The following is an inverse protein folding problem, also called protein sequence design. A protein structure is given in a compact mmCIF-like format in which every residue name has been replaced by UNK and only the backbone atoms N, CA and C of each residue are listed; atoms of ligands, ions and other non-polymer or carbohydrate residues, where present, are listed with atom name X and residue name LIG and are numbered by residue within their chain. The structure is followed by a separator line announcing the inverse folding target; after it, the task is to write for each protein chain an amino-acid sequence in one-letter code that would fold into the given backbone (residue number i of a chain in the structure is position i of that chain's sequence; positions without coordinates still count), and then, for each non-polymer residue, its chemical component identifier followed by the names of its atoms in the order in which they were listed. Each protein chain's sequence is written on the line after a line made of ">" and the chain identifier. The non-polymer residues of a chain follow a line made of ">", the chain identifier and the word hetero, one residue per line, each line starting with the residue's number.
data_IF_059142105617
#
_entry.id   IF_059142105617
#
_cell.length_a   1.000
_cell.length_b   1.000
_cell.length_c   1.000
_cell.angle_alpha   90.00
_cell.angle_beta   90.00
_cell.angle_gamma   90.00
#
_symmetry.space_group_name_H-M   'P 1'
#
loop_
_entity.id
_entity.type
_entity.pdbx_description
1 polymer ?
#
# COMPACT_ATOMS: atom_id res chain seq x y z
N UNK A 1 19.02 -0.67 -0.21
CA UNK A 1 20.42 -0.52 0.98
C UNK A 1 20.50 -0.46 2.46
N UNK A 2 20.26 0.71 2.61
CA UNK A 2 19.69 0.81 3.68
C UNK A 2 19.22 -0.26 4.65
N UNK A 3 17.97 -0.85 4.37
CA UNK A 3 16.76 -1.69 4.79
C UNK A 3 17.01 -3.45 4.68
N UNK A 4 18.52 -3.35 4.02
CA UNK A 4 19.11 -4.71 3.64
C UNK A 4 20.33 -4.67 4.69
N UNK A 5 20.74 -4.18 5.00
CA UNK A 5 21.70 -3.86 6.34
C UNK A 5 21.32 -4.19 7.65
N UNK A 6 20.28 -3.15 7.71
CA UNK A 6 19.64 -3.44 8.96
C UNK A 6 19.02 -4.35 9.28
N UNK A 7 17.65 -5.50 8.29
CA UNK A 7 17.07 -6.69 8.29
C UNK A 7 18.84 -7.58 7.97
N UNK A 8 19.31 -7.41 8.07
CA UNK A 8 21.08 -8.28 8.39
C UNK A 8 21.25 -8.63 9.52
N UNK A 9 21.46 -7.15 9.97
CA UNK A 9 21.71 -6.99 11.65
C UNK A 9 20.86 -7.47 12.34
N UNK A 10 19.57 -6.99 12.25
CA UNK A 10 18.44 -7.63 12.98
C UNK A 10 18.10 -9.40 12.96
N UNK A 11 18.44 -10.02 11.90
CA UNK A 11 18.67 -11.62 11.55
C UNK A 11 19.83 -11.66 12.49
N UNK A 12 20.78 -11.35 12.73
CA UNK A 12 22.22 -11.90 12.57
C UNK A 12 22.08 -11.86 14.19
N UNK A 13 21.13 -10.59 14.94
CA UNK A 13 20.79 -10.54 16.28
C UNK A 13 20.13 -11.83 16.74
N UNK A 14 18.81 -12.03 16.34
CA UNK A 14 17.77 -12.52 16.08
C UNK A 14 18.46 -14.36 16.19
N UNK A 15 19.27 -14.88 15.59
CA UNK A 15 19.86 -15.97 15.26
C UNK A 15 20.96 -16.18 16.01
N UNK A 16 21.49 -15.00 17.20
CA UNK A 16 22.69 -15.49 17.76
C UNK A 16 24.01 -15.22 16.89
N UNK A 17 24.29 -14.91 16.49
CA UNK A 17 25.34 -14.36 15.39
C UNK A 17 26.33 -13.49 15.66
N UNK A 18 27.56 -13.31 15.59
CA UNK A 18 28.25 -11.91 15.79
C UNK A 18 27.68 -11.12 14.56
N UNK A 19 27.25 -9.82 14.57
CA UNK A 19 27.44 -8.93 13.43
C UNK A 19 29.30 -8.10 13.51
N UNK A 20 28.98 -8.16 12.17
CA UNK A 20 30.14 -7.22 11.88
C UNK A 20 29.88 -5.51 11.78
N UNK A 21 30.81 -5.32 13.14
CA UNK A 21 30.49 -3.98 13.23
C UNK A 21 30.91 -2.71 12.14
N UNK A 22 31.38 -3.37 10.76
CA UNK A 22 31.56 -2.50 9.91
C UNK A 22 29.98 -2.34 8.81
N UNK A 23 29.32 -3.49 8.66
CA UNK A 23 27.62 -3.29 8.39
C UNK A 23 26.51 -2.52 9.22
N UNK A 24 26.74 -2.42 10.85
CA UNK A 24 26.47 -1.02 11.80
C UNK A 24 27.29 0.28 10.96
N UNK A 25 27.99 0.33 11.41
CA UNK A 25 28.80 1.73 10.57
C UNK A 25 28.70 2.31 9.29
N UNK A 26 28.41 1.08 7.98
CA UNK A 26 28.17 1.93 7.27
C UNK A 26 26.29 1.76 6.78
N UNK A 27 25.55 0.80 7.63
CA UNK A 27 24.44 1.18 7.92
C UNK A 27 24.25 2.93 8.23
N UNK A 28 24.60 3.10 9.41
CA UNK A 28 24.46 4.58 10.33
C UNK A 28 24.63 5.61 9.23
N UNK A 29 25.57 5.37 7.86
CA UNK A 29 25.78 6.14 6.90
C UNK A 29 25.53 6.50 5.71
N UNK A 30 24.58 5.65 5.45
CA UNK A 30 23.84 5.57 4.41
C UNK A 30 22.85 6.42 4.43
N UNK A 31 22.56 7.71 3.67
CA UNK A 31 22.40 8.88 3.47
C UNK A 31 21.19 8.88 2.34
N UNK A 32 19.89 9.05 2.67
CA UNK A 32 18.63 9.45 1.44
C UNK A 32 18.97 10.87 1.49
N UNK A 33 19.26 11.29 0.50
CA UNK A 33 18.75 12.78 0.09
C UNK A 33 17.87 13.32 0.51
N UNK A 34 17.42 14.51 1.08
CA UNK A 34 16.55 15.19 1.68
C UNK A 34 16.68 16.67 1.73
N UNK A 35 16.02 17.34 1.02
CA UNK A 35 15.76 18.80 1.22
C UNK A 35 14.24 19.11 2.64
N UNK A 36 14.60 20.11 3.12
CA UNK A 36 14.40 20.63 4.35
C UNK A 36 13.38 21.74 3.62
N UNK A 37 14.12 22.53 2.94
CA UNK A 37 13.23 24.01 2.20
C UNK A 37 11.57 23.78 1.72
N UNK A 38 11.85 22.27 0.74
CA UNK A 38 10.86 22.07 -0.20
C UNK A 38 10.03 21.08 0.53
N UNK A 39 10.86 20.46 1.76
CA UNK A 39 10.28 19.26 1.96
C UNK A 39 9.60 17.92 1.49
N UNK A 40 10.72 17.06 0.45
CA UNK A 40 10.65 16.09 -0.28
C UNK A 40 12.01 15.46 -0.40
N UNK A 41 12.19 14.03 -1.22
CA UNK A 41 13.39 13.75 -0.73
C UNK A 41 13.56 13.44 -2.82
N UNK A 42 14.75 13.90 -3.10
CA UNK A 42 15.43 14.00 -4.12
C UNK A 42 15.97 12.60 -4.86
N UNK A 43 15.79 12.25 -6.15
CA UNK A 43 15.93 11.11 -6.40
C UNK A 43 17.97 10.80 -5.87
N UNK A 44 18.51 11.44 -6.06
CA UNK A 44 20.15 11.57 -6.10
C UNK A 44 20.46 12.76 -6.17
N UNK A 45 21.63 12.72 -5.27
CA UNK A 45 22.52 14.15 -4.48
C UNK A 45 22.40 14.78 -6.11
N UNK A 46 22.25 16.49 -5.98
CA UNK A 46 22.15 17.20 -6.77
C UNK A 46 20.83 17.63 -8.15
N UNK A 47 20.18 16.56 -7.78
CA UNK A 47 19.08 16.53 -8.64
C UNK A 47 18.35 17.71 -8.66
N UNK A 48 17.69 17.84 -10.11
CA UNK A 48 17.06 19.41 -9.91
C UNK A 48 16.03 19.06 -10.59
N UNK A 49 14.85 19.84 -9.59
CA UNK A 49 13.39 19.84 -9.73
C UNK A 49 13.20 19.98 -11.14
N UNK A 50 12.01 19.19 -11.82
CA UNK A 50 12.01 19.39 -13.01
C UNK A 50 12.68 18.21 -13.90
N UNK A 51 13.63 18.01 -13.54
CA UNK A 51 14.48 16.49 -14.39
C UNK A 51 13.50 15.73 -14.77
N UNK A 52 13.43 15.18 -16.14
CA UNK A 52 12.39 13.98 -16.37
C UNK A 52 12.95 12.99 -15.36
N UNK A 53 11.97 11.63 -14.67
CA UNK A 53 12.43 10.59 -14.55
C UNK A 53 11.72 9.48 -15.69
N UNK A 54 12.61 8.48 -15.47
CA UNK A 54 11.99 7.40 -16.92
C UNK A 54 11.16 6.79 -15.66
N UNK A 55 10.71 6.15 -14.68
CA UNK A 55 10.08 5.68 -14.03
C UNK A 55 9.98 5.56 -12.80
N UNK A 56 9.35 4.82 -11.70
CA UNK A 56 9.03 4.96 -10.27
C UNK A 56 10.05 4.99 -9.83
N UNK A 57 10.48 5.69 -8.96
CA UNK A 57 12.01 5.77 -8.29
C UNK A 57 11.61 6.29 -7.18
N UNK A 58 11.38 7.48 -6.24
CA UNK A 58 11.73 8.17 -5.03
C UNK A 58 9.75 7.59 -4.71
N UNK A 59 8.80 8.02 -5.58
CA UNK A 59 7.86 7.01 -5.40
C UNK A 59 7.72 5.51 -4.68
N UNK A 60 8.63 5.02 -5.01
CA UNK A 60 8.91 3.55 -3.94
C UNK A 60 9.05 3.65 -2.66
N UNK A 61 9.79 4.76 -2.33
CA UNK A 61 10.29 4.93 -0.74
C UNK A 61 9.08 4.67 0.22
N UNK A 62 7.51 5.36 -0.26
CA UNK A 62 6.48 4.62 0.44
C UNK A 62 6.01 3.51 0.50
N UNK A 63 5.49 3.01 -0.86
CA UNK A 63 5.67 1.35 -1.49
C UNK A 63 6.43 1.11 -2.11
N UNK A 64 7.31 -0.11 -2.16
CA UNK A 64 7.08 -1.32 -1.38
C UNK A 64 8.36 -0.49 -0.19
N UNK A 65 8.70 0.10 0.18
CA UNK A 65 9.67 0.38 1.15
C UNK A 65 9.52 0.63 2.18
N UNK A 66 8.04 0.89 2.54
CA UNK A 66 7.60 1.95 3.97
C UNK A 66 8.26 2.51 4.44
N UNK A 67 9.01 3.10 3.78
CA UNK A 67 10.02 4.50 4.37
C UNK A 67 9.52 5.42 5.59
N UNK A 68 10.08 5.60 6.09
CA UNK A 68 9.26 6.84 7.28
C UNK A 68 8.68 8.40 6.79
N UNK A 69 8.08 8.23 6.66
CA UNK A 69 7.45 9.89 5.88
C UNK A 69 6.45 10.31 6.65
N UNK A 70 6.76 11.91 6.69
CA UNK A 70 5.58 12.82 7.11
C UNK A 70 4.39 12.54 5.94
N UNK A 71 2.94 12.59 6.24
CA UNK A 71 2.40 12.73 4.90
C UNK A 71 2.67 13.97 4.04
N UNK A 72 2.91 14.98 4.54
CA UNK A 72 3.89 15.98 3.63
C UNK A 72 4.82 15.76 3.06
N UNK A 73 5.71 14.96 3.17
CA UNK A 73 6.47 15.10 2.68
C UNK A 73 6.36 13.55 1.57
N UNK A 74 5.54 12.89 2.05
CA UNK A 74 5.07 11.86 1.21
C UNK A 74 4.20 12.51 -0.20
N UNK A 75 3.42 13.56 0.17
CA UNK A 75 2.64 14.12 -0.57
C UNK A 75 3.21 15.04 -1.75
N UNK A 76 4.45 15.97 -1.35
CA UNK A 76 5.53 16.25 -1.80
C UNK A 76 6.17 15.30 -2.93
N UNK A 77 6.20 14.44 -2.35
CA UNK A 77 7.40 13.50 -3.46
C UNK A 77 6.19 13.27 -4.63
N UNK A 78 5.02 12.62 -4.03
CA UNK A 78 4.50 12.24 -5.55
C UNK A 78 3.86 13.35 -6.32
N UNK A 79 3.47 14.57 -5.88
CA UNK A 79 3.38 15.86 -6.50
C UNK A 79 4.29 16.12 -7.52
N UNK A 80 5.55 16.17 -6.86
CA UNK A 80 6.49 17.03 -7.98
C UNK A 80 6.72 15.56 -9.23
N UNK A 81 7.16 14.80 -8.30
CA UNK A 81 7.75 12.79 -9.50
C UNK A 81 6.06 13.17 -10.48
N UNK A 82 5.25 13.26 -10.00
CA UNK A 82 4.19 12.97 -10.96
C UNK A 82 4.30 13.74 -12.37
N UNK A 83 4.64 15.11 -12.08
CA UNK A 83 4.91 15.93 -12.95
C UNK A 83 6.36 15.61 -14.33
N UNK A 84 7.02 15.16 -13.39
CA UNK A 84 8.42 14.99 -14.49
C UNK A 84 8.74 13.27 -14.93
N UNK A 85 7.54 12.45 -14.17
CA UNK A 85 7.87 10.78 -15.41
C UNK A 85 7.26 10.81 -16.19
N UNK A 86 8.01 10.24 -17.21
CA UNK A 86 7.74 10.11 -18.54
C UNK A 86 6.40 9.14 -18.33
N UNK A 87 5.26 10.01 -19.24
CA UNK A 87 4.05 9.04 -20.07
C UNK A 87 3.97 7.66 -20.05
N UNK A 88 5.36 8.01 -21.11
CA UNK A 88 5.71 6.73 -22.49
C UNK A 88 6.80 5.44 -21.47
N UNK A 89 6.91 6.13 -19.90
CA UNK A 89 7.60 4.96 -19.20
C UNK A 89 6.95 4.16 -18.77
N UNK A 90 7.36 2.61 -18.36
CA UNK A 90 6.74 2.10 -17.95
C UNK A 90 5.31 1.36 -17.33
N UNK A 91 4.57 0.98 -17.76
CA UNK A 91 3.11 0.57 -16.99
C UNK A 91 3.20 0.84 -15.69
N UNK A 92 3.88 -0.05 -14.98
CA UNK A 92 3.81 -0.15 -13.58
C UNK A 92 4.20 0.61 -12.62
N UNK A 93 4.97 2.01 -13.38
CA UNK A 93 5.13 3.33 -13.06
C UNK A 93 3.80 3.72 -12.15
N UNK A 94 2.46 3.86 -13.07
CA UNK A 94 1.73 4.41 -12.19
C UNK A 94 1.18 3.61 -11.36
N UNK A 95 1.12 2.66 -11.18
CA UNK A 95 0.20 1.32 -10.20
C UNK A 95 0.92 2.35 -8.82
N UNK A 96 2.39 2.60 -9.11
CA UNK A 96 2.88 2.90 -7.88
C UNK A 96 3.07 4.54 -7.14
N UNK A 97 2.24 5.01 -8.44
CA UNK A 97 1.95 6.24 -7.53
C UNK A 97 0.39 6.26 -7.42
N UNK A 98 -0.48 5.22 -7.93
CA UNK A 98 -1.83 4.91 -7.51
C UNK A 98 -1.95 4.41 -6.07
N UNK A 99 -1.09 3.65 -5.69
CA UNK A 99 -0.76 3.29 -4.07
C UNK A 99 -0.32 4.62 -3.45
N UNK A 100 0.60 5.50 -3.59
CA UNK A 100 1.43 5.98 -2.76
C UNK A 100 0.06 7.24 -2.72
N UNK A 101 -0.85 7.51 -3.31
CA UNK A 101 -2.20 8.57 -3.67
C UNK A 101 -3.04 7.84 -2.66
N UNK A 102 -3.27 6.75 -2.33
CA UNK A 102 -4.34 5.91 -1.74
C UNK A 102 -3.60 6.04 -0.79
N UNK A 103 -2.37 5.80 -0.24
CA UNK A 103 -1.89 5.87 1.06
C UNK A 103 -1.89 7.63 1.80
N UNK A 104 -1.85 8.49 0.90
CA UNK A 104 -2.49 9.89 1.65
C UNK A 104 -3.63 10.26 1.90
N UNK A 105 -4.73 9.34 1.14
CA UNK A 105 -6.23 9.34 1.29
C UNK A 105 -6.72 10.07 0.27
N UNK A 106 -6.08 10.60 -1.48
CA UNK A 106 -6.29 11.68 -2.14
C UNK A 106 -6.76 10.51 -3.44
N UNK A 107 -7.88 10.39 -3.28
CA UNK A 107 -8.44 9.13 -4.15
C UNK A 107 -8.85 9.71 -5.81
N UNK A 108 -9.31 10.82 -6.17
CA UNK A 108 -9.42 11.29 -7.33
C UNK A 108 -7.66 11.04 -7.53
N UNK A 109 -6.76 11.41 -7.32
CA UNK A 109 -5.56 11.34 -7.87
C UNK A 109 -4.88 9.97 -8.20
N UNK A 110 -5.26 8.97 -7.00
CA UNK A 110 -5.32 7.42 -7.09
C UNK A 110 -6.01 7.21 -8.34
N UNK A 111 -7.25 7.45 -8.51
CA UNK A 111 -8.09 6.84 -9.68
C UNK A 111 -7.51 7.76 -10.87
N UNK A 112 -7.34 8.49 -10.98
CA UNK A 112 -6.65 9.29 -12.14
C UNK A 112 -5.56 8.33 -12.57
N UNK A 113 -4.12 7.99 -11.88
CA UNK A 113 -2.96 7.14 -12.01
C UNK A 113 -3.91 5.87 -12.16
N UNK A 114 -4.67 5.19 -11.67
CA UNK A 114 -5.19 3.61 -12.16
C UNK A 114 -5.46 3.48 -13.28
N UNK A 115 -6.53 4.58 -13.69
CA UNK A 115 -7.00 4.63 -15.19
C UNK A 115 -5.56 4.59 -16.09
N UNK A 116 -4.46 5.35 -15.72
CA UNK A 116 -3.67 5.50 -16.77
C UNK A 116 -3.02 3.90 -16.68
N UNK A 117 -2.92 2.82 -15.54
CA UNK A 117 -2.21 1.75 -15.83
C UNK A 117 -2.92 0.63 -16.65
N UNK A 118 -4.60 0.73 -16.58
CA UNK A 118 -5.38 0.74 -17.37
C UNK A 118 -5.41 0.25 -19.20
N UNK A 119 -4.97 2.24 -19.13
CA UNK A 119 -4.67 2.34 -20.58
C UNK A 119 -4.13 1.51 -21.67
N UNK A 120 -3.03 0.62 -21.05
CA UNK A 120 -1.76 -0.36 -21.52
C UNK A 120 -2.72 -1.60 -21.67
N UNK A 121 -3.66 -2.16 -21.38
CA UNK A 121 -4.03 -3.02 -21.19
C UNK A 121 -4.93 -3.59 -22.56
N UNK A 122 -4.21 -4.32 -23.37
CA UNK A 122 -4.44 -4.47 -24.83
C UNK A 122 -5.61 -6.02 -24.89
N UNK A 123 -6.15 -5.92 -25.17
CA UNK A 123 -7.60 -7.21 -25.46
C UNK A 123 -7.25 -7.82 -26.68
N UNK A 124 -7.59 -9.48 -26.67
CA UNK A 124 -9.01 -9.92 -26.09
C UNK A 124 -7.90 -10.76 -24.64
N UNK A 125 -6.53 -10.66 -24.64
CA UNK A 125 -6.34 -11.47 -23.64
C UNK A 125 -5.77 -10.55 -21.75
N UNK A 126 -5.81 -9.22 -21.85
CA UNK A 126 -5.81 -8.51 -20.90
C UNK A 126 -4.04 -8.49 -20.36
N UNK A 127 -3.03 -8.20 -21.54
CA UNK A 127 -2.18 -8.64 -21.01
C UNK A 127 -1.44 -6.99 -21.11
N UNK A 128 -0.62 -6.43 -20.06
CA UNK A 128 -0.33 -5.26 -19.86
C UNK A 128 1.14 -5.29 -20.53
N UNK A 129 1.00 -4.30 -22.06
CA UNK A 129 1.81 -3.96 -22.66
C UNK A 129 3.44 -2.91 -22.18
N UNK A 130 4.49 -2.98 -22.44
CA UNK A 130 5.42 -2.29 -21.62
C UNK A 130 5.62 -0.36 -22.12
N UNK A 131 4.49 -0.65 -23.50
CA UNK A 131 4.42 0.60 -23.97
C UNK A 131 2.84 0.79 -24.64
N UNK A 132 2.94 2.26 -24.45
CA UNK A 132 1.32 2.44 -25.45
C UNK A 132 1.11 1.63 -26.91
N UNK A 133 -0.22 1.31 -26.84
CA UNK A 133 -0.18 0.45 -28.03
C UNK A 133 0.31 0.73 -29.97
N UNK A 134 1.74 0.02 -29.81
CA UNK A 134 2.29 0.40 -31.44
C UNK A 134 3.34 -0.28 -31.74
N UNK A 135 4.44 -0.49 -30.15
CA UNK A 135 5.87 -0.82 -30.41
C UNK A 135 5.79 -2.48 -30.35
N UNK A 136 6.23 -3.22 -31.37
CA UNK A 136 6.01 -5.13 -31.56
C UNK A 136 6.80 -5.71 -30.69
N UNK A 137 6.11 -6.82 -30.29
CA UNK A 137 7.00 -8.38 -30.01
C UNK A 137 7.66 -8.70 -28.81
N UNK A 138 6.75 -9.80 -28.61
CA UNK A 138 8.06 -11.16 -27.12
C UNK A 138 8.04 -10.49 -25.81
N UNK A 139 7.17 -11.10 -24.91
CA UNK A 139 7.31 -12.47 -24.13
C UNK A 139 6.52 -12.54 -23.11
N UNK A 140 6.12 -14.19 -22.40
CA UNK A 140 5.46 -14.00 -21.54
C UNK A 140 6.60 -14.81 -20.36
N UNK A 141 5.83 -14.29 -19.06
CA UNK A 141 5.60 -15.27 -18.22
C UNK A 141 4.23 -15.01 -16.97
N UNK A 142 3.47 -16.16 -16.72
CA UNK A 142 2.84 -16.69 -16.13
C UNK A 142 2.45 -15.97 -14.45
N UNK A 143 1.30 -15.64 -14.50
CA UNK A 143 0.91 -15.63 -12.87
C UNK A 143 -0.39 -15.25 -12.96
N UNK A 144 -1.54 -16.36 -12.19
CA UNK A 144 -2.54 -16.01 -12.47
C UNK A 144 -3.60 -15.04 -12.21
N UNK A 145 -4.62 -14.83 -12.94
CA UNK A 145 -5.40 -13.31 -13.10
C UNK A 145 -6.10 -13.59 -11.68
N UNK A 146 -5.65 -12.41 -10.70
CA UNK A 146 -7.05 -11.33 -9.81
C UNK A 146 -8.29 -11.64 -10.52
N UNK A 147 -9.17 -12.87 -10.17
CA UNK A 147 -10.64 -12.12 -10.69
C UNK A 147 -11.44 -11.58 -9.86
N UNK A 148 -11.53 -10.22 -11.08
CA UNK A 148 -12.49 -9.16 -10.33
C UNK A 148 -13.66 -9.57 -11.45
N UNK A 149 -14.86 -9.31 -11.12
CA UNK A 149 -15.92 -9.89 -11.54
C UNK A 149 -16.70 -8.67 -11.80
N UNK A 150 -17.00 -7.66 -12.39
CA UNK A 150 -17.53 -6.42 -12.83
C UNK A 150 -19.15 -6.68 -12.93
N UNK A 151 -20.50 -6.06 -12.43
CA UNK A 151 -21.32 -6.14 -13.03
C UNK A 151 -21.73 -4.16 -12.67
N UNK A 152 -21.97 -3.48 -14.24
CA UNK A 152 -21.95 -2.68 -14.03
C UNK A 152 -23.50 -2.47 -13.97
N UNK A 153 -24.43 -1.51 -13.08
CA UNK A 153 -25.33 -1.45 -13.95
C UNK A 153 -25.03 0.65 -14.46
N UNK A 154 -26.09 0.92 -15.25
CA UNK A 154 -25.72 1.89 -15.80
C UNK A 154 -26.57 3.57 -15.45
N UNK A 155 -25.99 4.13 -14.58
CA UNK A 155 -27.10 5.56 -15.00
C UNK A 155 -26.36 7.01 -14.25
N UNK A 156 -25.93 7.61 -14.56
CA UNK A 156 -26.54 9.47 -13.66
C UNK A 156 -25.26 10.36 -13.17
N UNK A 157 -24.87 11.15 -14.29
CA UNK A 157 -24.02 12.54 -13.79
C UNK A 157 -24.99 13.50 -12.99
N UNK A 158 -24.33 14.03 -11.81
CA UNK A 158 -24.43 15.19 -11.41
C UNK A 158 -23.08 15.71 -10.66
N UNK A 159 -22.91 17.07 -11.42
CA UNK A 159 -21.70 18.18 -10.66
C UNK A 159 -22.15 18.46 -9.15
N UNK A 160 -21.20 18.74 -8.12
CA UNK A 160 -21.44 19.75 -6.80
C UNK A 160 -19.84 20.28 -6.63
N UNK A 161 -20.16 21.56 -6.98
CA UNK A 161 -19.31 22.24 -6.29
C UNK A 161 -19.30 22.39 -4.91
N UNK A 162 -17.76 22.20 -3.75
CA UNK A 162 -17.48 22.74 -3.00
C UNK A 162 -16.20 22.89 -2.40
N UNK A 163 -15.98 24.44 -1.95
CA UNK A 163 -15.11 25.51 -1.86
C UNK A 163 -14.20 25.23 -0.23
N UNK A 164 -12.82 25.86 -0.50
CA UNK A 164 -11.88 25.69 0.47
C UNK A 164 -11.77 25.76 2.08
N UNK A 165 -11.52 25.16 3.16
CA UNK A 165 -12.16 25.20 4.34
C UNK A 165 -11.03 24.96 5.23
N UNK A 166 -10.19 25.79 5.72
CA UNK A 166 -9.55 24.94 6.25
C UNK A 166 -9.37 24.37 7.36
N UNK A 167 -7.58 23.49 7.53
CA UNK A 167 -6.89 23.03 8.67
C UNK A 167 -8.00 23.19 9.86
N UNK A 168 -8.05 21.85 10.29
CA UNK A 168 -7.45 21.28 11.80
C UNK A 168 -7.10 20.57 12.56
N UNK A 169 -5.85 20.55 13.39
CA UNK A 169 -5.36 20.15 14.35
C UNK A 169 -4.56 18.98 14.15
N UNK A 170 -3.31 19.30 14.54
CA UNK A 170 -2.16 18.52 14.77
C UNK A 170 -2.57 17.94 16.15
N UNK A 171 -2.67 16.76 16.40
CA UNK A 171 -2.59 15.89 17.08
C UNK A 171 -2.23 14.33 17.45
N UNK A 172 -0.56 14.23 17.40
CA UNK A 172 -0.50 12.90 17.94
C UNK A 172 -1.05 11.52 17.67
N UNK A 173 -0.43 10.86 16.47
CA UNK A 173 -0.49 9.17 16.83
C UNK A 173 0.96 8.87 15.60
N UNK A 174 1.65 8.06 16.36
CA UNK A 174 2.49 7.16 15.20
C UNK A 174 1.83 5.91 14.36
N UNK A 175 0.86 6.58 13.31
CA UNK A 175 0.18 6.15 12.64
C UNK A 175 0.61 5.93 11.44
N UNK A 176 1.47 5.21 10.53
CA UNK A 176 2.32 5.09 9.37
C UNK A 176 0.90 5.72 8.32
N UNK A 177 1.51 6.33 7.43
CA UNK A 177 0.61 6.64 6.20
C UNK A 177 -0.49 5.92 5.56
N UNK A 178 -1.85 6.01 5.85
CA UNK A 178 -2.63 4.99 5.50
C UNK A 178 -2.89 4.46 3.98
N UNK A 179 -3.77 3.59 3.96
CA UNK A 179 -4.31 3.51 2.35
C UNK A 179 -3.62 2.24 2.09
N UNK A 180 -2.79 1.21 2.48
CA UNK A 180 -2.21 -0.28 2.16
C UNK A 180 -2.90 -1.13 2.88
N UNK A 181 -2.72 -2.17 2.69
CA UNK A 181 -2.76 -3.40 3.22
C UNK A 181 -1.02 -3.73 3.87
N UNK A 182 -0.58 -3.21 5.44
CA UNK A 182 0.43 -3.76 5.38
C UNK A 182 0.55 -4.95 6.12
N UNK A 183 1.69 -5.98 6.05
CA UNK A 183 1.81 -7.11 6.96
C UNK A 183 3.05 -6.97 7.72
N UNK A 184 3.07 -7.31 9.34
CA UNK A 184 3.99 -7.14 9.94
C UNK A 184 4.59 -7.93 10.70
N UNK A 185 5.58 -8.96 11.39
CA UNK A 185 5.30 -9.76 12.46
C UNK A 185 4.72 -10.12 13.48
N UNK A 186 3.76 -9.17 13.64
CA UNK A 186 2.40 -9.49 14.77
C UNK A 186 1.18 -9.06 14.42
N UNK A 187 1.17 -8.14 13.39
CA UNK A 187 0.08 -7.73 12.87
C UNK A 187 -0.45 -7.62 11.46
N UNK A 188 -0.58 -7.77 10.70
CA UNK A 188 -1.72 -7.65 9.45
C UNK A 188 -2.41 -6.12 9.81
N UNK A 189 -2.14 -4.99 9.02
CA UNK A 189 -2.73 -3.65 9.61
C UNK A 189 -3.67 -3.27 7.77
N UNK A 190 -5.08 -2.95 8.48
CA UNK A 190 -5.79 -3.01 7.54
C UNK A 190 -6.16 -1.49 7.77
N UNK A 191 -5.92 -0.24 6.45
CA UNK A 191 -6.28 0.59 6.30
C UNK A 191 -7.15 0.92 4.60
N UNK A 192 -8.41 0.11 4.72
CA UNK A 192 -8.46 0.07 3.44
C UNK A 192 -9.45 0.83 2.41
N UNK A 193 -8.92 1.46 1.21
CA UNK A 193 -9.92 2.59 1.05
C UNK A 193 -9.79 1.88 -0.73
N UNK A 194 -11.40 2.48 -0.58
CA UNK A 194 -11.63 1.49 -2.08
C UNK A 194 -12.00 2.96 -3.36
N UNK A 195 -11.63 2.84 -4.78
CA UNK A 195 -12.31 4.15 -5.28
C UNK A 195 -13.76 3.99 -5.80
N UNK A 196 -14.49 5.00 -6.15
CA UNK A 196 -15.88 5.15 -6.63
C UNK A 196 -16.13 4.24 -7.64
N UNK A 197 -15.48 3.75 -8.32
CA UNK A 197 -15.40 3.30 -9.58
C UNK A 197 -15.41 1.26 -8.90
N UNK A 198 -15.01 1.27 -8.25
CA UNK A 198 -14.97 -0.12 -7.35
C UNK A 198 -16.00 -0.13 -6.03
N UNK A 199 -17.13 -0.53 -6.33
CA UNK A 199 -18.14 -0.77 -5.47
C UNK A 199 -18.03 -2.32 -4.60
N UNK A 200 -16.95 -3.14 -4.92
CA UNK A 200 -16.89 -4.40 -4.29
C UNK A 200 -15.38 -4.96 -4.62
N UNK A 201 -14.95 -5.14 -3.95
CA UNK A 201 -13.36 -5.97 -3.86
C UNK A 201 -13.25 -7.20 -2.81
N UNK A 202 -12.88 -8.05 -3.20
CA UNK A 202 -13.06 -9.39 -2.73
C UNK A 202 -11.67 -9.93 -2.62
N UNK A 203 -10.93 -10.16 -1.97
CA UNK A 203 -9.46 -11.08 -1.94
C UNK A 203 -9.74 -11.93 -0.90
N UNK A 204 -9.17 -13.15 -1.79
CA UNK A 204 -9.08 -14.74 -0.61
C UNK A 204 -8.19 -15.28 -1.03
N UNK A 205 -7.79 -16.07 0.11
CA UNK A 205 -6.96 -16.72 0.33
C UNK A 205 -5.34 -16.26 0.70
N UNK A 206 -5.72 -15.03 1.39
CA UNK A 206 -4.94 -14.37 2.41
C UNK A 206 -4.13 -15.58 3.38
N UNK A 207 -2.71 -15.78 3.16
CA UNK A 207 -2.35 -16.44 4.65
C UNK A 207 -1.33 -15.65 5.57
N UNK A 208 -2.22 -15.73 6.52
CA UNK A 208 -1.11 -15.15 7.49
C UNK A 208 -1.01 -15.83 8.59
N UNK A 209 0.22 -15.33 9.24
CA UNK A 209 0.20 -16.66 10.73
C UNK A 209 0.11 -17.70 10.51
N UNK A 210 0.35 -18.64 9.45
CA UNK A 210 -0.41 -20.06 9.15
C UNK A 210 -2.13 -19.96 9.08
N UNK A 211 -3.16 -19.39 9.35
CA UNK A 211 -3.91 -18.82 9.22
C UNK A 211 -4.33 -18.60 7.94
N UNK A 212 -5.62 -19.09 7.31
CA UNK A 212 -6.51 -18.04 5.78
C UNK A 212 -7.55 -17.37 6.41
N UNK A 213 -7.07 -16.11 5.81
CA UNK A 213 -8.33 -15.03 5.41
C UNK A 213 -8.86 -14.64 3.89
N UNK A 214 -9.87 -14.32 4.16
CA UNK A 214 -10.86 -13.82 3.22
C UNK A 214 -11.12 -12.08 3.28
N UNK A 215 -11.00 -11.50 2.50
CA UNK A 215 -11.32 -10.00 2.66
C UNK A 215 -12.61 -9.56 1.70
N UNK A 216 -13.35 -8.67 2.33
CA UNK A 216 -14.14 -8.13 1.32
C UNK A 216 -14.72 -6.70 1.56
N UNK A 217 -14.59 -5.78 1.02
CA UNK A 217 -14.53 -4.20 0.61
C UNK A 217 -15.36 -3.76 0.26
N UNK A 218 -16.58 -3.06 0.83
CA UNK A 218 -17.43 -2.33 -0.29
C UNK A 218 -16.99 -1.01 0.35
N UNK A 219 -18.10 -0.01 -0.42
CA UNK A 219 -17.95 1.78 0.01
C UNK A 219 -18.44 1.92 1.10
N UNK A 220 -18.65 1.24 2.13
CA UNK A 220 -18.95 1.55 3.63
C UNK A 220 -18.74 0.35 4.74
N UNK A 221 -18.55 -1.23 4.53
CA UNK A 221 -17.81 -2.47 5.40
C UNK A 221 -17.30 -2.49 4.74
N UNK A 222 -16.08 -3.30 5.29
CA UNK A 222 -15.04 -4.34 6.12
C UNK A 222 -15.41 -5.48 6.13
N UNK A 223 -15.18 -6.57 5.84
CA UNK A 223 -15.55 -7.92 5.91
C UNK A 223 -14.52 -9.01 6.48
N UNK A 224 -14.23 -9.69 7.13
CA UNK A 224 -12.89 -10.60 7.00
C UNK A 224 -13.45 -12.00 7.61
N UNK A 225 -13.37 -12.77 7.07
CA UNK A 225 -13.39 -14.10 7.33
C UNK A 225 -12.32 -14.79 7.20
N UNK A 226 -12.29 -15.66 8.85
CA UNK A 226 -11.68 -16.88 8.93
C UNK A 226 -12.09 -17.77 8.24
N UNK A 227 -11.23 -18.82 7.63
CA UNK A 227 -11.31 -19.73 6.05
C UNK A 227 -10.99 -21.48 7.25
N UNK A 228 -9.47 -20.90 7.45
CA UNK A 228 -8.85 -21.78 8.17
C UNK A 228 -7.73 -21.35 8.96
N UNK A 229 -7.81 -22.02 10.19
CA UNK A 229 -6.70 -21.88 11.46
C UNK A 229 -6.01 -22.97 11.75
N UNK A 230 -4.48 -22.13 12.06
CA UNK A 230 -3.48 -22.93 12.49
C UNK A 230 -3.56 -22.88 14.08
N UNK A 231 -3.57 -24.45 14.53
CA UNK A 231 -3.36 -24.85 15.53
C UNK A 231 -4.89 -24.97 16.74
N UNK A 232 -4.95 -24.16 17.63
CA UNK A 232 -6.13 -24.49 18.31
C UNK A 232 -7.14 -23.25 18.08
N UNK A 233 -8.58 -23.58 17.32
CA UNK A 233 -9.39 -22.26 17.15
C UNK A 233 -10.13 -21.61 18.06
N UNK A 234 -9.14 -21.86 19.50
CA UNK A 234 -9.68 -20.84 20.48
C UNK A 234 -8.54 -20.01 20.73
N UNK A 235 -7.69 -20.06 20.03
CA UNK A 235 -5.95 -19.19 20.22
C UNK A 235 -5.98 -18.23 18.79
N UNK A 236 -7.47 -18.18 18.34
CA UNK A 236 -7.48 -17.31 16.77
C UNK A 236 -7.32 -15.79 16.81
N UNK A 237 -7.27 -15.28 15.67
CA UNK A 237 -7.03 -14.19 15.53
C UNK A 237 -8.15 -13.39 15.83
N UNK A 238 -7.48 -12.25 16.70
CA UNK A 238 -9.06 -10.96 16.83
C UNK A 238 -8.58 -10.03 15.48
N UNK A 239 -9.60 -9.00 15.52
CA UNK A 239 -9.68 -7.65 15.03
C UNK A 239 -9.65 -6.15 15.93
N UNK A 240 -8.56 -5.49 16.16
CA UNK A 240 -8.66 -4.78 17.23
C UNK A 240 -8.56 -3.02 15.91
N UNK A 241 -8.98 -2.31 16.78
CA UNK A 241 -9.35 -0.68 16.38
C UNK A 241 -8.46 0.66 16.84
N UNK A 242 -8.47 0.39 18.37
CA UNK A 242 -7.75 1.38 19.10
C UNK A 242 -7.98 0.58 20.42
N UNK A 243 -7.57 1.24 21.57
CA UNK A 243 -7.24 0.49 22.83
C UNK A 243 -8.66 0.69 23.78
N UNK A 244 -9.65 1.43 23.15
CA UNK A 244 -10.82 1.64 23.78
C UNK A 244 -11.87 0.40 23.46
N UNK A 245 -12.33 0.13 21.82
CA UNK A 245 -12.82 -1.22 21.53
C UNK A 245 -12.28 -2.53 21.63
N UNK A 246 -13.12 -3.08 22.37
CA UNK A 246 -13.06 -4.61 22.64
C UNK A 246 -12.82 -5.04 21.15
N UNK A 247 -11.68 -6.00 21.25
CA UNK A 247 -11.26 -6.92 20.40
C UNK A 247 -12.69 -7.68 20.15
N UNK A 248 -13.09 -8.10 18.25
CA UNK A 248 -13.34 -9.01 17.68
C UNK A 248 -12.89 -9.98 17.45
N UNK A 249 -13.38 -11.82 17.81
CA UNK A 249 -12.66 -12.49 17.51
C UNK A 249 -13.01 -13.09 16.32
N UNK A 250 -11.94 -13.36 15.06
CA UNK A 250 -12.20 -14.42 14.02
C UNK A 250 -12.34 -16.09 14.56
N UNK A 251 -13.34 -16.44 14.47
CA UNK A 251 -13.92 -17.78 14.55
C UNK A 251 -13.91 -18.51 12.92
N UNK A 252 -13.69 -19.55 12.45
CA UNK A 252 -13.99 -20.21 11.04
C UNK A 252 -15.05 -20.29 10.82
N UNK A 253 -14.92 -19.56 9.89
CA UNK A 253 -16.20 -19.74 9.05
C UNK A 253 -17.92 -18.91 9.51
N UNK A 254 -16.80 -17.80 10.29
CA UNK A 254 -18.15 -16.85 10.67
C UNK A 254 -17.63 -15.56 10.37
N UNK A 255 -18.22 -14.92 8.84
CA UNK A 255 -17.23 -13.65 8.98
C UNK A 255 -17.59 -12.70 9.99
N UNK A 256 -16.69 -11.24 10.12
CA UNK A 256 -16.98 -10.16 10.99
C UNK A 256 -16.95 -8.96 9.87
N UNK A 257 -17.57 -8.07 9.89
CA UNK A 257 -18.44 -6.79 9.35
C UNK A 257 -18.25 -5.98 10.34
N UNK A 258 -17.44 -4.97 9.77
CA UNK A 258 -17.65 -3.79 10.15
C UNK A 258 -17.05 -2.95 9.28
N UNK A 259 -17.64 -1.11 10.10
CA UNK A 259 -17.42 -0.09 9.05
C UNK A 259 -16.21 0.30 8.46
N UNK A 260 -16.12 0.76 7.46
CA UNK A 260 -14.29 1.57 6.67
C UNK A 260 -14.01 1.80 7.13
N UNK A 261 -13.09 1.43 8.21
CA UNK A 261 -11.69 1.96 9.10
C UNK A 261 -10.19 1.65 9.01
N UNK A 262 -9.11 2.16 9.59
CA UNK A 262 -8.21 1.07 9.90
C UNK A 262 -8.52 0.14 11.36
N UNK A 263 -8.10 -1.08 11.25
CA UNK A 263 -8.43 -2.22 12.08
C UNK A 263 -6.97 -3.10 11.94
N UNK A 264 -6.35 -3.55 12.77
CA UNK A 264 -5.51 -4.41 12.96
C UNK A 264 -5.95 -5.68 13.47
N UNK A 265 -5.31 -7.04 12.79
CA UNK A 265 -5.89 -8.61 13.07
C UNK A 265 -4.16 -8.97 13.24
N UNK A 266 -4.45 -9.56 14.58
CA UNK A 266 -3.45 -10.82 15.82
C UNK A 266 -3.56 -11.32 15.98
N UNK A 267 -3.06 -12.59 16.65
CA UNK A 267 -3.18 -13.30 17.67
C UNK A 267 -3.57 -12.63 18.94
N UNK A 268 -4.53 -13.48 19.45
CA UNK A 268 -5.23 -13.48 20.51
C UNK A 268 -4.10 -13.32 21.60
N UNK A 269 -3.55 -12.25 22.58
CA UNK A 269 -2.24 -11.69 23.29
C UNK A 269 -3.35 -12.90 24.50
N UNK A 270 -2.33 -13.89 25.07
CA UNK A 270 -2.52 -14.91 26.01
C UNK A 270 -2.19 -13.67 26.82
N UNK A 271 -2.77 -13.34 28.09
CA UNK A 271 -2.18 -12.20 29.23
C UNK A 271 -1.04 -13.47 29.83
N UNK A 272 -0.43 -13.34 30.07
CA UNK A 272 0.52 -14.44 30.97
C UNK A 272 1.40 -13.73 32.16
#
# INVERSE_FOLDING_TARGET
>A
FFDSLNFSIDLATDLQYQVPETWKDVASKLKLPFDSEINYHPEYENYFVGEKVKQADVVLLGYPLMFQMTPKQRRNDLLIYELVTDPDGPAMTWSMFSIGFMEIKQIDAAETQLKKCFANITEPFKVTDHVPAGACSLCLSSSPPLRVTDHVPAGGRQSGSVTDGEAEQIRKEKKGSGGAYKINKQSLDLDPVVTDEITHLQITGVSYLGNKLNFTFTKSVTTVELTSAHGNPKDSLVISFDQLTPDLPLYIGQPVSFPMKAAHIHTKSTCV
#
